data_IF_544495848027
#
_entry.id   IF_544495848027
#
_cell.length_a   1.000
_cell.length_b   1.000
_cell.length_c   1.000
_cell.angle_alpha   90.00
_cell.angle_beta   90.00
_cell.angle_gamma   90.00
#
_symmetry.space_group_name_H-M   'P 1'
#
loop_
_entity.id
_entity.type
_entity.pdbx_description
1 polymer ?
#
# COMPACT_ATOMS: atom_id res chain seq x y z
N UNK A 1 16.37 10.43 -34.21
CA UNK A 1 15.93 9.13 -33.88
C UNK A 1 15.58 8.25 -33.09
N UNK A 2 16.34 8.02 -32.02
CA UNK A 2 16.56 7.20 -30.28
C UNK A 2 15.61 7.92 -30.05
N UNK A 3 15.36 9.21 -29.82
CA UNK A 3 14.23 9.96 -28.99
C UNK A 3 12.76 9.91 -29.68
N UNK A 4 12.85 9.52 -30.86
CA UNK A 4 11.55 9.25 -31.63
C UNK A 4 10.90 7.63 -31.03
N UNK A 5 12.38 6.84 -31.11
CA UNK A 5 11.67 5.78 -30.89
C UNK A 5 11.37 5.42 -29.60
N UNK A 6 11.51 6.32 -28.43
CA UNK A 6 11.00 6.11 -26.79
C UNK A 6 9.84 7.27 -26.93
N UNK A 7 9.15 7.47 -27.97
CA UNK A 7 7.94 7.94 -27.88
C UNK A 7 8.15 9.86 -27.38
N UNK A 8 9.43 10.34 -27.73
CA UNK A 8 9.63 11.89 -27.59
C UNK A 8 9.71 12.53 -28.56
N UNK A 9 9.29 13.50 -28.51
CA UNK A 9 9.74 14.81 -29.85
C UNK A 9 10.98 14.89 -30.35
N UNK A 10 12.23 15.63 -29.22
CA UNK A 10 13.21 15.13 -29.53
C UNK A 10 14.18 14.90 -28.32
N UNK A 11 15.50 14.68 -27.95
CA UNK A 11 16.34 14.47 -26.83
C UNK A 11 15.72 15.60 -25.56
N UNK A 12 15.60 16.96 -25.61
CA UNK A 12 15.26 17.52 -24.19
C UNK A 12 13.86 16.99 -23.46
N UNK A 13 13.25 16.79 -24.91
CA UNK A 13 11.74 16.12 -24.24
C UNK A 13 12.07 14.52 -23.89
N UNK A 14 12.90 13.76 -24.56
CA UNK A 14 13.10 12.54 -23.95
C UNK A 14 13.82 12.72 -21.83
N UNK A 15 15.00 13.69 -21.86
CA UNK A 15 14.96 14.40 -20.85
C UNK A 15 14.41 14.51 -19.47
N UNK A 16 13.45 15.31 -20.23
CA UNK A 16 12.13 15.71 -19.43
C UNK A 16 11.09 14.29 -18.68
N UNK A 17 10.98 13.44 -20.12
CA UNK A 17 9.99 12.92 -19.82
C UNK A 17 10.90 11.20 -18.42
N UNK A 18 12.09 11.26 -18.74
CA UNK A 18 12.66 10.43 -17.80
C UNK A 18 12.99 11.15 -16.83
N UNK A 19 13.42 12.10 -16.61
CA UNK A 19 13.20 12.52 -14.81
C UNK A 19 11.99 13.11 -14.70
N UNK A 20 10.93 13.25 -15.05
CA UNK A 20 9.36 12.97 -14.60
C UNK A 20 9.27 11.50 -14.22
N UNK A 21 9.44 10.72 -14.65
CA UNK A 21 9.28 8.74 -14.62
C UNK A 21 10.11 8.84 -13.28
N UNK A 22 11.28 8.57 -13.01
CA UNK A 22 12.28 8.88 -12.54
C UNK A 22 11.39 9.98 -10.77
N UNK A 23 11.24 10.93 -10.55
CA UNK A 23 10.35 11.66 -9.88
C UNK A 23 9.57 11.07 -9.23
N UNK A 24 8.74 10.41 -10.19
CA UNK A 24 7.39 9.96 -9.99
C UNK A 24 7.73 8.46 -9.32
N UNK A 25 8.49 7.89 -9.86
CA UNK A 25 8.85 6.96 -9.19
C UNK A 25 9.32 6.72 -7.39
N UNK A 26 10.13 7.62 -7.40
CA UNK A 26 10.85 8.33 -5.62
C UNK A 26 9.66 8.63 -4.96
N UNK A 27 8.79 9.51 -5.24
CA UNK A 27 7.72 9.73 -5.03
C UNK A 27 6.76 8.79 -4.78
N UNK A 28 6.06 7.46 -5.38
CA UNK A 28 5.44 6.38 -5.07
C UNK A 28 6.17 5.62 -3.89
N UNK A 29 7.89 5.63 -4.04
CA UNK A 29 8.23 5.03 -2.91
C UNK A 29 8.08 5.64 -1.39
N UNK A 30 8.37 7.11 -1.17
CA UNK A 30 8.61 7.68 -0.58
C UNK A 30 7.12 7.70 0.37
N UNK A 31 5.95 7.97 -0.65
CA UNK A 31 4.97 8.23 -0.43
C UNK A 31 4.12 6.38 0.33
N UNK A 32 4.58 5.41 -0.20
CA UNK A 32 4.29 4.63 0.22
C UNK A 32 5.10 3.93 1.58
N UNK A 33 6.28 4.35 2.05
CA UNK A 33 6.99 4.82 3.08
C UNK A 33 6.28 5.59 4.40
N UNK A 34 5.84 6.65 4.04
CA UNK A 34 5.00 7.77 4.94
C UNK A 34 3.73 7.01 4.76
N UNK A 35 3.23 6.35 4.19
CA UNK A 35 1.89 5.71 4.99
C UNK A 35 2.45 4.59 5.65
N UNK A 36 3.10 4.00 5.57
CA UNK A 36 3.44 2.93 6.74
C UNK A 36 4.01 3.27 7.82
N UNK A 37 4.54 4.56 8.07
CA UNK A 37 5.09 4.80 9.21
C UNK A 37 3.65 5.62 9.67
N UNK A 38 2.66 6.36 9.07
CA UNK A 38 2.10 6.75 9.34
C UNK A 38 0.75 5.87 10.00
N UNK A 39 0.34 4.73 9.57
CA UNK A 39 -0.12 3.37 9.92
C UNK A 39 0.25 2.84 11.27
N UNK A 40 1.54 2.79 12.04
CA UNK A 40 2.54 2.39 12.56
C UNK A 40 2.27 3.38 13.79
N UNK A 41 2.42 4.85 13.48
CA UNK A 41 1.64 5.45 14.62
C UNK A 41 0.53 5.67 14.94
N UNK A 42 -0.47 5.41 14.35
CA UNK A 42 -1.82 4.86 14.43
C UNK A 42 -1.84 4.08 15.68
N UNK A 43 -1.42 2.57 14.81
CA UNK A 43 -1.53 1.35 15.94
C UNK A 43 -0.68 1.50 17.34
N UNK A 44 0.42 1.93 17.73
CA UNK A 44 0.75 2.46 18.74
C UNK A 44 -0.21 3.77 19.50
N UNK A 45 -0.47 4.79 18.85
CA UNK A 45 -1.10 5.16 20.02
C UNK A 45 -2.73 5.27 20.84
N UNK A 46 -3.20 4.07 19.93
CA UNK A 46 -4.53 3.53 19.98
C UNK A 46 -4.40 2.08 20.53
N UNK A 47 -5.33 1.86 21.51
CA UNK A 47 -5.85 0.32 21.96
C UNK A 47 -7.09 0.15 21.83
N UNK A 48 -6.87 -1.34 21.19
CA UNK A 48 -8.05 -1.43 20.82
C UNK A 48 -8.31 -3.04 21.35
N UNK A 49 -9.44 -3.69 21.73
CA UNK A 49 -9.88 -5.01 22.13
C UNK A 49 -10.15 -5.90 20.99
N UNK A 50 -9.24 -6.83 20.59
CA UNK A 50 -9.73 -7.65 19.23
C UNK A 50 -10.42 -9.18 20.08
N UNK A 51 -11.63 -9.17 19.64
CA UNK A 51 -12.02 -10.60 19.69
C UNK A 51 -11.20 -11.88 19.40
N UNK A 52 -11.60 -12.60 20.17
CA UNK A 52 -10.87 -14.65 19.65
C UNK A 52 -11.85 -14.70 17.92
N UNK A 53 -13.01 -14.32 17.30
CA UNK A 53 -13.52 -14.71 17.08
C UNK A 53 -13.01 -13.96 15.31
N UNK A 54 -13.06 -12.57 15.54
CA UNK A 54 -12.72 -11.72 14.59
C UNK A 54 -10.97 -12.28 14.29
N UNK A 55 -10.08 -12.99 15.04
CA UNK A 55 -9.20 -12.71 15.04
C UNK A 55 -8.62 -14.21 14.51
N UNK A 56 -9.44 -15.38 15.01
CA UNK A 56 -9.53 -16.42 13.72
C UNK A 56 -10.15 -16.35 12.23
N UNK A 57 -10.73 -15.27 12.07
CA UNK A 57 -11.53 -15.11 10.56
C UNK A 57 -10.09 -14.62 9.71
N UNK A 58 -9.49 -13.30 10.62
CA UNK A 58 -8.35 -12.72 9.66
C UNK A 58 -7.46 -13.52 9.34
N UNK A 59 -6.90 -14.82 10.46
CA UNK A 59 -6.21 -15.59 10.09
C UNK A 59 -6.45 -17.03 9.36
N UNK A 60 -7.64 -17.09 9.11
CA UNK A 60 -8.03 -18.10 7.88
C UNK A 60 -8.00 -17.55 6.43
N UNK A 61 -7.86 -15.80 6.49
CA UNK A 61 -7.56 -15.43 5.30
C UNK A 61 -6.10 -15.13 5.13
N UNK A 62 -5.50 -15.02 5.68
CA UNK A 62 -4.40 -14.30 5.56
C UNK A 62 -3.41 -15.99 5.75
N UNK A 63 -3.70 -17.31 5.83
CA UNK A 63 -2.66 -18.58 5.85
C UNK A 63 -3.82 -19.04 4.78
N UNK A 64 -4.82 -18.42 4.27
CA UNK A 64 -5.75 -19.49 3.29
C UNK A 64 -4.83 -19.66 2.06
N UNK A 65 -3.61 -19.33 1.68
CA UNK A 65 -2.82 -19.19 0.43
C UNK A 65 -1.66 -20.18 0.98
N UNK A 66 -1.34 -20.91 2.17
CA UNK A 66 -0.01 -21.06 2.82
C UNK A 66 -0.29 -22.77 2.75
N UNK A 67 1.10 -23.16 2.81
CA UNK A 67 0.97 -24.44 2.96
C UNK A 67 1.04 -25.01 4.83
N UNK A 68 0.62 -25.95 5.25
CA UNK A 68 0.29 -26.47 6.85
C UNK A 68 1.69 -25.73 7.31
N UNK A 69 2.65 -26.43 6.84
CA UNK A 69 3.93 -26.22 7.28
C UNK A 69 4.44 -24.85 7.81
N UNK A 70 4.22 -23.94 7.02
CA UNK A 70 4.78 -22.31 6.83
C UNK A 70 3.65 -22.06 7.46
N UNK A 71 1.95 -22.63 7.77
CA UNK A 71 1.28 -22.15 9.04
C UNK A 71 1.96 -22.17 10.59
N UNK A 72 2.26 -23.06 10.46
CA UNK A 72 2.78 -24.22 12.02
C UNK A 72 4.30 -22.82 12.10
N UNK A 73 4.82 -22.88 11.19
CA UNK A 73 6.12 -22.17 11.17
C UNK A 73 6.11 -20.47 11.73
N UNK A 74 5.42 -20.15 11.10
CA UNK A 74 4.88 -18.68 11.16
C UNK A 74 3.76 -17.91 12.45
N UNK A 75 3.22 -19.39 12.88
CA UNK A 75 2.11 -18.46 13.49
C UNK A 75 2.02 -18.01 14.51
N UNK A 76 3.20 -17.36 14.99
CA UNK A 76 3.43 -16.14 15.78
C UNK A 76 3.49 -15.07 15.15
N UNK A 77 4.03 -14.92 14.13
CA UNK A 77 3.83 -13.87 13.31
C UNK A 77 2.67 -13.58 12.33
N UNK A 78 1.92 -14.63 12.00
CA UNK A 78 0.40 -14.82 11.29
C UNK A 78 -0.14 -13.72 12.28
N UNK A 79 -0.52 -14.36 13.43
CA UNK A 79 -1.06 -13.79 14.39
C UNK A 79 -0.91 -12.69 14.80
N UNK A 80 0.45 -11.80 15.08
CA UNK A 80 0.95 -10.45 14.96
C UNK A 80 0.73 -9.46 13.62
N UNK A 81 0.69 -9.93 12.94
CA UNK A 81 -0.17 -9.93 11.48
C UNK A 81 -1.59 -9.76 11.55
N UNK A 82 -2.63 -10.42 12.00
CA UNK A 82 -3.78 -10.41 11.86
C UNK A 82 -4.37 -9.07 12.64
N UNK A 83 -3.85 -9.24 13.91
CA UNK A 83 -4.12 -8.04 15.25
C UNK A 83 -3.84 -7.15 14.53
N UNK A 84 -2.64 -6.72 13.90
CA UNK A 84 -2.46 -5.14 13.11
C UNK A 84 -3.10 -5.06 12.24
N UNK A 85 -3.64 -5.87 11.72
CA UNK A 85 -4.65 -5.94 10.30
C UNK A 85 -5.94 -5.54 11.20
N UNK A 86 -6.66 -6.37 11.96
CA UNK A 86 -7.59 -6.20 12.49
C UNK A 86 -7.82 -4.61 13.17
N UNK A 87 -6.65 -4.41 14.04
CA UNK A 87 -6.26 -2.98 14.65
C UNK A 87 -6.78 -1.70 13.66
N UNK A 88 -5.77 -1.75 13.17
CA UNK A 88 -5.53 -0.80 11.47
C UNK A 88 -6.83 -0.85 11.03
N UNK A 89 -7.71 -2.01 10.56
CA UNK A 89 -8.87 -1.52 9.82
C UNK A 89 -10.21 -1.39 11.05
N UNK A 90 -10.06 -1.29 12.57
CA UNK A 90 -11.35 -0.79 13.43
C UNK A 90 -10.91 0.56 13.52
N UNK A 91 -9.46 0.96 13.55
CA UNK A 91 -9.21 2.19 14.00
C UNK A 91 -9.61 3.40 12.54
N UNK A 92 -9.19 2.74 11.61
CA UNK A 92 -9.50 3.26 10.76
C UNK A 92 -11.15 3.94 10.17
N UNK A 93 -11.78 2.63 10.14
CA UNK A 93 -12.82 2.78 9.76
C UNK A 93 -13.99 3.84 10.89
N UNK A 94 -13.24 3.59 12.64
CA UNK A 94 -13.66 5.07 12.57
C UNK A 94 -13.67 6.03 12.74
N UNK A 95 -12.22 6.21 12.02
CA UNK A 95 -12.09 7.72 11.99
C UNK A 95 -12.34 8.02 10.82
N UNK A 96 -12.94 7.40 9.51
CA UNK A 96 -13.70 7.52 8.48
C UNK A 96 -15.22 7.52 8.79
N UNK A 97 -16.17 6.78 9.23
CA UNK A 97 -17.10 7.58 10.10
C UNK A 97 -17.24 8.48 10.30
N UNK A 98 -16.44 9.06 11.71
CA UNK A 98 -16.36 9.76 12.28
C UNK A 98 -16.33 11.34 11.09
N UNK A 99 -15.66 11.37 10.53
CA UNK A 99 -15.13 12.15 9.35
C UNK A 99 -16.21 11.91 8.29
N UNK A 100 -17.34 11.22 8.19
CA UNK A 100 -18.25 11.52 7.44
C UNK A 100 -17.62 11.05 5.80
N UNK A 101 -16.76 10.16 5.70
CA UNK A 101 -15.66 9.48 4.15
C UNK A 101 -16.61 8.35 3.81
N UNK A 102 -16.32 8.91 2.36
CA UNK A 102 -17.29 7.61 1.79
C UNK A 102 -16.32 7.57 0.68
N UNK A 103 -16.60 6.19 0.09
CA UNK A 103 -15.92 6.40 -1.57
C UNK A 103 -16.98 6.31 -2.57
N UNK A 104 -17.27 7.13 -3.26
CA UNK A 104 -18.31 7.44 -4.49
C UNK A 104 -17.55 6.82 -5.61
N UNK A 105 -19.10 6.23 -6.27
CA UNK A 105 -18.77 5.48 -7.42
C UNK A 105 -17.82 5.83 -8.45
N UNK A 106 -18.13 7.50 -8.22
CA UNK A 106 -16.97 8.12 -9.52
C UNK A 106 -15.60 7.64 -9.24
N UNK A 107 -15.07 8.11 -8.01
CA UNK A 107 -13.79 7.32 -7.73
C UNK A 107 -13.06 6.23 -8.07
N UNK A 108 -13.96 5.20 -7.25
CA UNK A 108 -14.29 4.05 -7.99
C UNK A 108 -13.95 3.42 -9.63
N UNK A 109 -14.57 4.16 -10.18
CA UNK A 109 -14.79 3.99 -11.78
C UNK A 109 -12.97 4.81 -12.15
N UNK A 110 -12.65 6.31 -11.58
CA UNK A 110 -11.49 6.65 -11.65
C UNK A 110 -10.15 5.96 -11.24
N UNK A 111 -10.60 5.23 -10.82
CA UNK A 111 -9.39 4.33 -10.14
C UNK A 111 -9.38 3.05 -10.89
N UNK A 112 -10.32 2.45 -11.59
CA UNK A 112 -10.18 0.87 -12.21
C UNK A 112 -9.60 1.43 -13.62
N UNK A 113 -10.21 3.02 -14.16
CA UNK A 113 -9.83 3.25 -15.42
C UNK A 113 -8.16 3.48 -15.24
N UNK A 114 -8.04 4.39 -14.02
CA UNK A 114 -6.49 4.32 -14.21
C UNK A 114 -5.21 3.04 -14.50
N UNK A 115 -6.31 1.54 -13.88
CA UNK A 115 -5.74 0.75 -13.71
C UNK A 115 -5.26 -0.04 -15.55
N UNK A 116 -6.89 0.50 -16.21
CA UNK A 116 -7.03 0.31 -17.41
C UNK A 116 -5.82 0.56 -18.20
N UNK A 117 -5.82 2.39 -18.06
CA UNK A 117 -4.71 3.22 -18.61
C UNK A 117 -3.44 2.76 -18.32
N UNK A 118 -3.08 1.69 -17.25
CA UNK A 118 -1.82 1.93 -16.80
C UNK A 118 -0.91 0.13 -17.34
N UNK A 119 -2.21 -0.74 -17.97
CA UNK A 119 -2.26 -1.61 -18.69
C UNK A 119 -2.17 -1.75 -20.13
N UNK A 120 -1.19 -1.27 -20.83
CA UNK A 120 -1.53 -1.45 -22.62
C UNK A 120 -1.45 -2.51 -22.91
N UNK A 121 -2.84 -2.56 -23.74
CA UNK A 121 -2.81 -4.16 -24.74
C UNK A 121 -3.83 -5.23 -23.54
N UNK A 122 -4.10 -5.00 -22.37
CA UNK A 122 -4.93 -5.75 -21.38
C UNK A 122 -5.77 -4.57 -21.13
N UNK A 123 -6.33 -4.05 -21.25
CA UNK A 123 -7.23 -3.22 -20.90
C UNK A 123 -8.51 -3.53 -20.57
N UNK A 124 -8.92 -4.40 -21.79
CA UNK A 124 -10.40 -5.15 -22.08
C UNK A 124 -10.48 -5.99 -20.82
N UNK A 125 -8.94 -7.26 -20.74
CA UNK A 125 -9.36 -7.79 -19.53
C UNK A 125 -9.15 -7.19 -17.98
N UNK A 126 -8.93 -5.83 -17.64
CA UNK A 126 -8.98 -5.66 -16.87
C UNK A 126 -10.09 -4.70 -16.26
N UNK A 127 -10.68 -4.39 -17.18
CA UNK A 127 -12.31 -4.16 -16.77
C UNK A 127 -13.07 -5.18 -16.60
N UNK A 128 -13.23 -6.32 -17.40
CA UNK A 128 -13.67 -7.42 -16.93
C UNK A 128 -13.02 -8.18 -16.10
N UNK A 129 -12.50 -8.36 -15.24
CA UNK A 129 -11.95 -8.99 -13.66
C UNK A 129 -12.58 -8.10 -12.94
N UNK A 130 -12.79 -6.52 -13.39
CA UNK A 130 -13.44 -5.69 -12.08
C UNK A 130 -15.09 -6.19 -12.36
N UNK A 131 -15.63 -6.36 -13.07
CA UNK A 131 -17.21 -6.46 -13.72
C UNK A 131 -17.63 -7.71 -12.93
N UNK A 132 -16.23 -8.64 -13.27
CA UNK A 132 -16.85 -10.20 -12.76
C UNK A 132 -16.31 -10.52 -11.57
N UNK A 133 -15.48 -9.95 -11.05
CA UNK A 133 -15.03 -10.12 -9.71
C UNK A 133 -15.69 -8.69 -8.77
N UNK A 134 -16.60 -8.66 -7.94
CA UNK A 134 -16.75 -8.01 -7.03
C UNK A 134 -16.41 -7.64 -5.65
N UNK A 135 -15.40 -8.85 -5.37
CA UNK A 135 -14.31 -8.59 -4.60
C UNK A 135 -13.51 -7.82 -4.74
N UNK A 136 -12.77 -7.86 -5.85
CA UNK A 136 -11.85 -7.12 -6.34
C UNK A 136 -11.94 -5.72 -6.35
N UNK A 137 -13.59 -5.28 -6.77
CA UNK A 137 -14.20 -4.13 -6.80
C UNK A 137 -14.04 -3.15 -5.17
N UNK A 138 -14.31 -4.37 -4.47
CA UNK A 138 -14.46 -4.02 -2.87
C UNK A 138 -13.36 -3.84 -2.30
N UNK A 139 -12.04 -4.62 -2.53
CA UNK A 139 -10.82 -4.73 -2.06
C UNK A 139 -10.16 -2.81 -2.61
N UNK A 140 -10.56 -2.67 -4.04
CA UNK A 140 -9.78 -1.78 -4.80
C UNK A 140 -10.90 -0.09 -3.56
N UNK A 141 -12.17 -0.56 -3.56
CA UNK A 141 -13.03 0.74 -2.75
C UNK A 141 -12.36 0.65 -1.50
N UNK A 142 -11.63 -0.56 -0.92
CA UNK A 142 -11.24 -0.44 0.68
C UNK A 142 -9.73 0.71 0.73
N UNK A 143 -9.20 0.38 -0.69
CA UNK A 143 -7.85 1.29 -0.47
C UNK A 143 -8.32 2.30 -0.98
N UNK A 144 -8.91 2.75 -2.11
CA UNK A 144 -9.81 4.46 -1.91
C UNK A 144 -10.03 4.69 -0.65
N UNK A 145 -10.63 3.89 -0.10
CA UNK A 145 -11.21 4.55 1.69
C UNK A 145 -10.00 4.91 2.53
N UNK A 146 -9.03 4.07 3.00
CA UNK A 146 -7.43 3.93 3.02
C UNK A 146 -6.98 4.82 3.17
N UNK A 147 -6.58 5.10 1.78
CA UNK A 147 -6.26 6.85 1.19
C UNK A 147 -7.19 7.74 1.76
N UNK A 148 -7.91 7.97 1.26
CA UNK A 148 -9.05 9.14 1.81
C UNK A 148 -8.58 9.73 3.24
N UNK A 149 -8.46 8.42 3.96
CA UNK A 149 -7.96 8.67 5.33
C UNK A 149 -6.78 9.19 5.79
N UNK A 150 -6.02 8.22 5.00
CA UNK A 150 -4.27 8.86 5.03
C UNK A 150 -4.59 10.19 5.02
N UNK A 151 -4.96 10.91 3.50
CA UNK A 151 -4.89 12.33 3.07
C UNK A 151 -5.36 13.20 4.23
N UNK A 152 -6.81 13.23 4.58
CA UNK A 152 -7.02 13.18 5.90
C UNK A 152 -6.63 13.52 7.25
N UNK A 153 -5.79 12.87 7.38
CA UNK A 153 -4.69 12.47 8.85
C UNK A 153 -3.44 13.46 8.14
N UNK A 154 -2.75 13.23 7.18
CA UNK A 154 -1.66 14.22 6.96
C UNK A 154 -2.41 15.64 6.40
N UNK A 155 -3.48 15.95 5.95
CA UNK A 155 -4.14 17.85 5.78
C UNK A 155 -4.46 17.73 7.55
N UNK A 156 -4.56 17.28 8.24
CA UNK A 156 -4.89 17.76 9.82
C UNK A 156 -3.87 18.03 10.43
N UNK A 157 -2.74 17.18 9.87
CA UNK A 157 -1.19 17.19 10.80
C UNK A 157 -0.38 18.33 10.56
N UNK A 158 0.68 18.74 11.30
CA UNK A 158 1.73 19.24 10.74
C UNK A 158 2.62 19.19 10.08
N UNK A 159 2.75 19.64 8.92
CA UNK A 159 3.68 18.99 8.04
C UNK A 159 5.21 19.96 7.67
N UNK A 160 6.33 19.29 7.63
CA UNK A 160 7.52 19.69 7.23
C UNK A 160 7.78 19.49 5.83
N UNK A 161 8.30 20.27 5.34
CA UNK A 161 8.59 19.65 3.55
C UNK A 161 10.09 19.85 3.76
N UNK A 162 10.59 18.70 3.42
CA UNK A 162 12.15 18.98 3.36
C UNK A 162 12.59 18.36 1.81
N UNK A 163 13.27 19.30 0.98
CA UNK A 163 13.87 19.26 -0.54
C UNK A 163 14.64 17.69 0.07
N UNK A 164 14.80 17.04 -0.43
CA UNK A 164 16.22 16.00 -0.40
C UNK A 164 16.79 15.50 -1.90
N UNK A 165 18.07 15.19 -1.75
CA UNK A 165 19.03 14.72 -3.24
C UNK A 165 18.33 13.30 -3.35
N UNK A 166 18.64 12.80 -4.61
CA UNK A 166 18.09 11.90 -4.85
C UNK A 166 19.24 10.67 -4.06
N UNK A 167 20.16 11.05 -3.92
CA UNK A 167 21.74 9.86 -2.75
C UNK A 167 20.57 9.68 -1.28
N UNK A 168 20.25 10.64 -1.17
CA UNK A 168 19.52 11.26 0.02
C UNK A 168 17.98 10.05 0.51
N UNK A 169 17.22 10.01 -0.60
CA UNK A 169 16.38 9.37 -1.38
C UNK A 169 16.26 7.42 -1.15
N UNK A 170 17.34 7.62 -2.16
CA UNK A 170 17.99 6.39 -2.30
C UNK A 170 18.50 5.82 -0.66
N UNK A 171 18.93 6.31 0.15
CA UNK A 171 19.49 5.98 1.32
C UNK A 171 18.41 5.61 2.29
N UNK A 172 17.01 6.63 1.75
CA UNK A 172 16.11 6.44 2.76
C UNK A 172 15.24 4.83 2.59
N UNK A 173 15.08 4.54 0.63
CA UNK A 173 14.64 3.22 0.25
C UNK A 173 15.21 1.94 1.20
N UNK A 174 16.48 2.07 0.98
CA UNK A 174 17.54 1.26 1.80
C UNK A 174 17.47 0.97 2.96
N UNK A 175 16.81 1.94 3.52
CA UNK A 175 17.28 1.35 5.42
C UNK A 175 15.82 1.29 5.40
N UNK A 176 14.50 1.71 4.86
CA UNK A 176 13.28 0.65 5.22
C UNK A 176 13.34 -0.65 4.48
N UNK A 177 13.47 -0.98 3.35
CA UNK A 177 13.84 -2.13 2.73
C UNK A 177 14.81 -3.32 3.66
N UNK A 178 16.21 -2.81 4.33
CA UNK A 178 16.24 -3.49 5.45
C UNK A 178 15.58 -3.95 6.51
N UNK A 179 15.26 -3.09 6.77
CA UNK A 179 14.52 -3.49 8.09
C UNK A 179 13.02 -4.15 8.22
N UNK A 180 12.50 -4.44 6.56
CA UNK A 180 11.45 -5.35 6.18
C UNK A 180 12.28 -7.12 6.32
N UNK A 181 13.33 -6.33 5.73
CA UNK A 181 14.32 -7.73 5.44
C UNK A 181 14.73 -8.62 6.92
N UNK A 182 15.28 -8.06 7.43
CA UNK A 182 15.71 -7.88 8.78
C UNK A 182 14.70 -8.72 9.62
N UNK A 183 13.44 -8.28 9.72
CA UNK A 183 12.50 -8.63 10.02
C UNK A 183 12.18 -10.10 9.76
N UNK A 184 12.47 -11.11 8.71
CA UNK A 184 12.09 -12.04 8.18
C UNK A 184 13.51 -12.65 8.45
N UNK A 185 14.36 -12.19 8.60
CA UNK A 185 15.58 -13.21 8.78
C UNK A 185 16.38 -13.71 10.27
N UNK A 186 15.58 -12.98 11.10
CA UNK A 186 15.65 -12.89 12.81
C UNK A 186 14.74 -14.44 13.02
N UNK A 187 14.00 -14.95 12.06
CA UNK A 187 13.30 -16.11 12.56
C UNK A 187 14.00 -17.26 12.21
N UNK A 188 14.94 -17.08 10.89
CA UNK A 188 15.71 -18.53 10.42
C UNK A 188 16.76 -18.56 11.23
N UNK A 189 17.37 -18.05 11.69
CA UNK A 189 18.65 -18.05 12.73
C UNK A 189 18.65 -18.84 14.13
N UNK A 190 17.61 -19.38 14.85
CA UNK A 190 17.47 -20.17 16.17
C UNK A 190 16.74 -21.28 16.12
N UNK A 191 17.46 -22.10 15.09
CA UNK A 191 16.89 -23.52 14.99
C UNK A 191 18.54 -24.12 14.60
N UNK A 192 19.05 -24.03 16.13
CA UNK A 192 20.15 -25.37 15.76
C UNK A 192 20.48 -25.22 17.71
#
# INVERSE_FOLDING_TARGET
EFAKNHGAKDLNNLKELVTKQIQNQYKMNLDGISKEKILDQIEKLHNVEISDNLLQQELSIITQTLKEEDIEKNKKNNEKIAKKRIKLGLILNELGEKNSLKVEERELKDAIQKQVQSMPGQQKQVLEYYQKNPSAAASLSGSIYEEKILNLIKKKSKQTKKIITSDEAEKILKLEHDKHHVHNHEHSAKSD
#
